data_IF_595418469682
#
_entry.id   IF_595418469682
#
_cell.length_a   1.000
_cell.length_b   1.000
_cell.length_c   1.000
_cell.angle_alpha   90.00
_cell.angle_beta   90.00
_cell.angle_gamma   90.00
#
_symmetry.space_group_name_H-M   'P 1'
#
loop_
_entity.id
_entity.type
_entity.pdbx_description
1 polymer ?
#
# COMPACT_ATOMS: atom_id res chain seq x y z
N UNK A 1 -16.72 -0.45 24.87
CA UNK A 1 -16.79 -1.54 23.26
C UNK A 1 -17.73 -1.13 22.22
N UNK A 2 -16.91 -0.21 21.39
CA UNK A 2 -17.94 0.06 20.54
C UNK A 2 -18.66 -1.13 19.65
N UNK A 3 -19.82 -1.40 19.25
CA UNK A 3 -20.94 -2.14 19.14
C UNK A 3 -20.18 -2.11 17.46
N UNK A 4 -19.61 -3.08 17.29
CA UNK A 4 -19.25 -3.21 15.20
C UNK A 4 -20.94 -3.54 14.66
N UNK A 5 -21.16 -2.37 14.16
CA UNK A 5 -22.10 -2.56 12.95
C UNK A 5 -22.17 -3.36 11.85
N UNK A 6 -23.17 -4.14 11.57
CA UNK A 6 -23.24 -5.07 10.26
C UNK A 6 -22.81 -4.01 9.04
N UNK A 7 -22.05 -4.00 8.00
CA UNK A 7 -22.15 -3.15 6.46
C UNK A 7 -23.30 -3.03 5.91
N UNK A 8 -24.27 -4.05 6.15
CA UNK A 8 -25.80 -3.17 5.61
C UNK A 8 -26.47 -2.51 6.85
N UNK A 9 -26.35 -2.12 7.87
CA UNK A 9 -27.04 -1.38 8.41
C UNK A 9 -27.15 0.05 8.15
N UNK A 10 -28.04 0.48 8.24
CA UNK A 10 -28.76 2.02 7.72
C UNK A 10 -27.60 3.32 8.14
N UNK A 11 -27.09 3.02 9.06
CA UNK A 11 -25.59 3.75 9.65
C UNK A 11 -24.48 3.58 9.01
N UNK A 12 -24.04 2.35 8.91
CA UNK A 12 -23.16 2.22 7.84
C UNK A 12 -23.27 2.48 6.42
N UNK A 13 -24.38 2.40 5.42
CA UNK A 13 -24.43 2.74 4.80
C UNK A 13 -24.83 4.09 4.28
N UNK A 14 -25.04 4.44 5.10
CA UNK A 14 -24.88 6.47 4.85
C UNK A 14 -23.67 6.93 5.23
N UNK A 15 -22.90 6.34 6.21
CA UNK A 15 -21.62 6.96 6.76
C UNK A 15 -20.73 6.55 5.45
N UNK A 16 -21.34 5.35 4.98
CA UNK A 16 -20.14 4.76 2.85
C UNK A 16 -20.42 6.09 2.35
N UNK A 17 -21.87 6.39 2.08
CA UNK A 17 -22.57 7.35 0.96
C UNK A 17 -21.68 8.86 1.57
N UNK A 18 -21.51 8.99 2.13
CA UNK A 18 -20.78 10.22 2.93
C UNK A 18 -19.44 10.34 2.41
N UNK A 19 -18.86 8.80 3.11
CA UNK A 19 -17.41 8.83 2.70
C UNK A 19 -17.14 8.74 1.31
N UNK A 20 -17.87 8.12 0.54
CA UNK A 20 -17.81 8.27 -1.12
C UNK A 20 -17.76 9.50 -1.63
N UNK A 21 -18.46 10.36 -1.19
CA UNK A 21 -18.34 11.58 -1.64
C UNK A 21 -17.24 12.40 -1.70
N UNK A 22 -16.73 12.48 -0.42
CA UNK A 22 -15.39 12.85 0.33
C UNK A 22 -14.42 12.63 -1.00
N UNK A 23 -14.41 11.21 -0.70
CA UNK A 23 -13.09 9.92 -1.16
C UNK A 23 -13.49 10.40 -2.73
N UNK A 24 -14.27 10.91 -3.67
CA UNK A 24 -14.58 10.31 -4.81
C UNK A 24 -13.89 12.20 -5.04
N UNK A 25 -14.16 13.14 -4.72
CA UNK A 25 -14.20 14.47 -4.56
C UNK A 25 -12.41 14.78 -4.69
N UNK A 26 -11.74 13.96 -3.37
CA UNK A 26 -10.75 13.83 -3.35
C UNK A 26 -9.82 13.44 -4.01
N UNK A 27 -10.35 12.33 -5.14
CA UNK A 27 -9.97 11.82 -5.96
C UNK A 27 -9.79 12.56 -7.48
N UNK A 28 -10.35 13.44 -7.56
CA UNK A 28 -10.80 14.15 -8.59
C UNK A 28 -9.61 15.53 -8.09
N UNK A 29 -10.02 15.90 -7.35
CA UNK A 29 -8.64 17.09 -6.77
C UNK A 29 -7.06 16.56 -6.98
N UNK A 30 -6.47 15.55 -6.48
CA UNK A 30 -5.19 14.74 -6.70
C UNK A 30 -5.03 14.51 -8.29
N UNK A 31 -6.05 14.06 -9.24
CA UNK A 31 -5.65 13.69 -10.07
C UNK A 31 -5.75 15.22 -11.04
N UNK A 32 -6.25 16.17 -10.62
CA UNK A 32 -6.53 17.39 -11.42
C UNK A 32 -4.61 17.93 -11.13
N UNK A 33 -4.40 17.97 -9.60
CA UNK A 33 -2.99 18.32 -8.74
C UNK A 33 -1.86 17.26 -9.65
N UNK A 34 -2.51 16.03 -10.21
CA UNK A 34 -1.18 15.57 -10.77
C UNK A 34 -1.03 16.08 -12.32
N UNK A 35 -2.26 15.96 -12.82
CA UNK A 35 -1.92 17.01 -14.61
C UNK A 35 -1.44 18.18 -14.28
N UNK A 36 -1.81 19.15 -13.43
CA UNK A 36 -0.88 20.38 -13.67
C UNK A 36 0.64 20.45 -13.19
N UNK A 37 0.75 19.33 -12.40
CA UNK A 37 2.44 19.12 -12.22
C UNK A 37 3.16 18.28 -13.03
N UNK A 38 2.37 17.39 -13.83
CA UNK A 38 3.03 16.92 -15.29
C UNK A 38 3.10 17.99 -16.22
N UNK A 39 2.53 19.11 -16.49
CA UNK A 39 2.05 20.08 -17.14
C UNK A 39 3.36 21.49 -16.64
N UNK A 40 3.60 20.98 -15.87
CA UNK A 40 4.70 22.05 -14.94
C UNK A 40 3.80 23.28 -14.72
N UNK A 41 2.61 23.05 -14.11
CA UNK A 41 1.75 24.17 -13.73
C UNK A 41 1.23 24.92 -12.64
N UNK A 42 2.29 24.07 -11.52
CA UNK A 42 2.18 24.38 -10.12
C UNK A 42 3.31 23.87 -9.58
N UNK A 43 3.99 23.82 -8.92
CA UNK A 43 5.39 23.70 -7.82
C UNK A 43 4.80 22.92 -6.89
N UNK A 44 5.10 21.05 -6.24
CA UNK A 44 4.88 20.25 -5.57
C UNK A 44 6.28 19.93 -5.53
N UNK A 45 6.05 19.71 -4.08
CA UNK A 45 7.24 18.68 -3.84
C UNK A 45 6.77 17.10 -4.11
N UNK A 46 5.63 17.07 -4.44
CA UNK A 46 5.24 15.23 -4.77
C UNK A 46 5.66 15.23 -6.21
N UNK A 47 6.09 13.95 -6.80
CA UNK A 47 6.51 13.74 -8.39
C UNK A 47 4.92 13.19 -8.44
N UNK A 48 5.13 13.07 -9.92
CA UNK A 48 3.47 12.66 -10.42
C UNK A 48 3.24 11.30 -9.96
N UNK A 49 4.32 10.31 -10.20
CA UNK A 49 4.05 8.77 -9.82
C UNK A 49 3.24 8.74 -8.06
N UNK A 50 4.04 9.52 -7.22
CA UNK A 50 3.47 9.78 -6.19
C UNK A 50 2.13 9.80 -5.66
N UNK A 51 1.89 10.82 -6.74
CA UNK A 51 0.11 11.32 -6.71
C UNK A 51 -0.72 10.26 -7.57
N UNK A 52 0.21 9.09 -8.28
CA UNK A 52 -0.55 8.28 -8.93
C UNK A 52 -0.67 7.16 -7.74
N UNK A 53 -0.10 6.91 -6.99
CA UNK A 53 -0.10 5.86 -5.90
C UNK A 53 -1.17 5.86 -5.12
N UNK A 54 -1.17 7.24 -4.31
CA UNK A 54 -2.27 7.60 -3.46
C UNK A 54 -3.62 7.54 -4.37
N UNK A 55 -3.46 8.21 -5.88
CA UNK A 55 -4.80 7.77 -6.72
C UNK A 55 -5.86 6.20 -7.07
N UNK A 56 -4.29 4.99 -6.74
CA UNK A 56 -4.64 3.66 -7.30
C UNK A 56 -5.37 3.26 -6.02
N UNK A 57 -4.64 3.94 -4.54
CA UNK A 57 -5.26 3.53 -3.04
C UNK A 57 -6.68 3.95 -3.37
N UNK A 58 -6.90 5.17 -3.57
CA UNK A 58 -8.29 5.71 -3.68
C UNK A 58 -8.96 5.29 -4.50
N UNK A 59 -8.68 4.98 -5.38
CA UNK A 59 -9.71 4.21 -6.24
C UNK A 59 -10.04 2.80 -6.11
N UNK A 60 -8.79 2.52 -5.07
CA UNK A 60 -9.26 1.34 -4.43
C UNK A 60 -10.35 1.17 -3.14
N UNK A 61 -10.68 2.27 -2.19
CA UNK A 61 -11.14 2.70 -1.43
C UNK A 61 -12.28 2.54 -2.24
N UNK A 62 -12.76 3.91 -3.33
CA UNK A 62 -13.97 3.60 -4.00
C UNK A 62 -14.90 2.72 -4.63
N UNK A 63 -13.56 1.49 -4.94
CA UNK A 63 -14.86 0.26 -5.25
C UNK A 63 -14.84 -0.21 -4.22
N UNK A 64 -14.36 -0.57 -2.65
CA UNK A 64 -14.84 -1.18 -1.85
C UNK A 64 -16.20 -0.27 -1.30
N UNK A 65 -16.61 0.82 -1.23
CA UNK A 65 -17.72 2.19 -1.12
C UNK A 65 -18.51 1.70 -2.14
N UNK A 66 -18.18 1.54 -3.86
CA UNK A 66 -19.30 1.46 -4.30
C UNK A 66 -19.91 -0.05 -4.39
N UNK A 67 -19.84 -0.88 -2.95
CA UNK A 67 -20.53 -2.10 -2.11
C UNK A 67 -21.62 -1.74 -1.30
N UNK A 68 -20.41 -0.64 -0.19
CA UNK A 68 -20.99 -0.12 0.73
C UNK A 68 -22.24 0.12 0.57
N UNK A 69 -22.17 1.26 -0.07
CA UNK A 69 -23.64 2.23 -0.51
C UNK A 69 -24.75 1.52 -0.74
N UNK A 70 -24.81 0.42 -1.38
CA UNK A 70 -25.71 -0.27 -1.67
C UNK A 70 -25.77 -1.77 -0.18
N UNK A 71 -25.14 -1.85 0.92
CA UNK A 71 -25.50 -2.88 1.73
C UNK A 71 -24.89 -3.95 1.75
N UNK A 72 -23.84 -3.84 0.86
CA UNK A 72 -23.14 -5.04 0.41
C UNK A 72 -21.88 -5.28 0.86
N UNK A 73 -21.24 -6.72 1.02
CA UNK A 73 -19.91 -6.69 1.31
C UNK A 73 -19.43 -6.75 -0.32
N UNK A 74 -18.47 -6.09 -0.37
CA UNK A 74 -17.03 -5.57 -1.40
C UNK A 74 -16.65 -7.07 -1.61
N UNK A 75 -16.60 -7.43 -2.84
CA UNK A 75 -15.54 -8.75 -3.27
C UNK A 75 -14.50 -8.34 -3.25
N UNK A 76 -13.56 -9.25 -2.75
CA UNK A 76 -12.38 -9.53 -3.01
C UNK A 76 -11.33 -9.52 -4.35
N UNK A 77 -10.42 -8.55 -4.08
CA UNK A 77 -9.95 -8.91 -5.66
C UNK A 77 -9.20 -10.39 -5.26
N UNK A 78 -9.23 -10.77 -6.82
CA UNK A 78 -8.42 -11.85 -7.51
C UNK A 78 -6.85 -11.27 -6.85
N UNK A 79 -5.65 -12.55 -6.47
CA UNK A 79 -4.66 -12.57 -6.45
C UNK A 79 -3.86 -11.74 -7.11
N UNK A 80 -3.80 -11.73 -8.58
CA UNK A 80 -3.09 -10.98 -9.79
C UNK A 80 -3.47 -9.50 -9.72
N UNK A 81 -4.80 -9.02 -9.46
CA UNK A 81 -4.88 -7.66 -8.82
C UNK A 81 -4.87 -6.94 -7.87
N UNK A 82 -4.93 -8.00 -6.73
CA UNK A 82 -4.60 -7.63 -5.12
C UNK A 82 -2.68 -7.11 -6.02
N UNK A 83 -2.22 -8.34 -6.67
CA UNK A 83 -0.85 -7.84 -6.71
C UNK A 83 -0.30 -6.65 -7.19
N UNK A 84 -1.34 -6.46 -9.14
CA UNK A 84 -1.19 -5.46 -9.86
C UNK A 84 -1.28 -4.03 -8.83
N UNK A 85 -2.08 -3.87 -7.92
CA UNK A 85 -1.94 -2.85 -7.20
C UNK A 85 -0.87 -2.68 -6.14
N UNK A 86 -0.88 -2.91 -5.08
CA UNK A 86 -0.06 -3.21 -4.17
C UNK A 86 1.22 -3.41 -4.42
N UNK A 87 1.62 -4.33 -5.42
CA UNK A 87 3.04 -4.09 -6.05
C UNK A 87 3.72 -2.57 -6.37
N UNK A 88 2.64 -1.94 -7.00
CA UNK A 88 3.21 -0.60 -7.43
C UNK A 88 3.43 0.12 -6.16
N UNK A 89 2.45 0.22 -5.15
CA UNK A 89 2.62 0.69 -3.82
C UNK A 89 4.43 0.70 -3.21
N UNK A 90 3.97 -0.86 -3.12
CA UNK A 90 5.20 -0.98 -2.02
C UNK A 90 6.49 -0.74 -2.84
N UNK A 91 6.52 -0.65 -4.39
CA UNK A 91 7.58 -0.22 -5.07
C UNK A 91 7.68 1.11 -5.09
N UNK A 92 6.66 2.41 -4.67
CA UNK A 92 6.35 3.10 -4.67
C UNK A 92 7.48 4.10 -3.01
N UNK A 93 7.08 3.18 -2.04
CA UNK A 93 7.23 3.50 -1.14
C UNK A 93 8.82 3.50 -0.95
N UNK A 94 9.37 2.09 -1.74
CA UNK A 94 11.22 1.78 -1.56
C UNK A 94 11.44 2.81 -2.44
N UNK A 95 11.01 3.05 -3.46
CA UNK A 95 11.55 4.50 -3.96
C UNK A 95 11.80 5.32 -3.43
N UNK A 96 10.69 6.18 -2.91
CA UNK A 96 10.19 7.00 -1.63
C UNK A 96 11.31 7.04 -0.58
N UNK A 97 11.12 6.12 0.48
CA UNK A 97 12.39 5.73 1.45
C UNK A 97 13.70 6.29 0.67
N UNK A 98 14.42 5.55 -0.23
CA UNK A 98 15.89 6.00 -0.92
C UNK A 98 15.62 6.96 -1.14
N UNK A 99 15.00 8.05 -1.88
CA UNK A 99 14.39 9.42 -2.33
C UNK A 99 14.84 10.13 -0.96
N UNK A 100 14.26 9.87 0.07
CA UNK A 100 14.49 10.31 1.33
C UNK A 100 15.77 10.59 1.87
N UNK A 101 16.13 9.73 1.95
CA UNK A 101 18.19 9.51 2.13
C UNK A 101 18.52 11.07 1.86
N UNK A 102 19.44 11.47 2.70
CA UNK A 102 20.63 11.84 2.02
C UNK A 102 21.62 11.58 1.44
N UNK A 103 22.60 11.77 0.37
CA UNK A 103 23.16 10.80 -0.66
C UNK A 103 24.22 10.18 0.14
N UNK A 104 24.63 10.74 1.64
CA UNK A 104 25.84 10.01 2.16
C UNK A 104 25.26 9.19 2.89
N UNK A 105 23.62 8.85 3.36
CA UNK A 105 24.02 7.56 3.32
C UNK A 105 23.34 6.28 2.18
N UNK A 106 24.68 5.95 1.59
CA UNK A 106 24.72 4.85 1.10
C UNK A 106 24.45 3.64 1.28
N UNK A 107 25.06 3.44 2.29
CA UNK A 107 24.69 2.01 2.74
C UNK A 107 22.85 1.58 3.11
N UNK A 108 22.09 2.79 3.88
CA UNK A 108 21.31 2.36 3.42
C UNK A 108 19.98 2.34 2.25
N UNK A 109 20.76 3.20 1.64
CA UNK A 109 20.06 3.16 0.30
C UNK A 109 20.23 2.01 -0.85
N UNK A 110 21.34 1.29 -0.34
CA UNK A 110 22.25 -0.20 -0.75
C UNK A 110 20.30 -1.21 0.01
N UNK A 111 20.44 -0.88 0.84
CA UNK A 111 19.15 -1.59 1.45
C UNK A 111 17.92 -0.95 0.78
N UNK A 112 17.37 0.11 0.43
CA UNK A 112 16.83 0.19 -0.10
C UNK A 112 16.62 -0.13 -1.71
N UNK A 113 17.58 -0.37 -2.20
CA UNK A 113 18.01 -0.40 -3.61
C UNK A 113 17.43 -2.33 -3.73
N UNK A 114 18.30 -2.86 -2.65
CA UNK A 114 17.36 -4.48 -2.82
C UNK A 114 16.13 -4.75 -3.17
N UNK A 115 15.16 -3.81 -2.22
CA UNK A 115 13.73 -4.21 -2.39
C UNK A 115 13.42 -3.28 -3.67
N UNK A 116 13.55 -2.39 -3.89
CA UNK A 116 13.16 -1.87 -5.40
C UNK A 116 13.35 -2.66 -6.22
N UNK A 117 14.62 -3.89 -6.69
CA UNK A 117 14.67 -4.65 -7.46
C UNK A 117 13.53 -5.98 -7.29
N UNK A 118 13.62 -6.10 -5.89
CA UNK A 118 12.68 -7.36 -5.56
C UNK A 118 11.41 -6.98 -6.16
N UNK A 119 10.49 -5.80 -5.67
CA UNK A 119 9.48 -5.34 -6.30
C UNK A 119 9.54 -5.38 -7.71
N UNK A 120 9.83 -4.97 -8.45
CA UNK A 120 10.37 -4.98 -9.46
C UNK A 120 10.30 -6.49 -10.33
N UNK A 121 10.88 -7.46 -10.11
CA UNK A 121 11.00 -8.43 -9.99
C UNK A 121 9.34 -9.41 -9.99
N UNK A 122 8.98 -9.22 -8.48
CA UNK A 122 7.58 -9.62 -8.57
C UNK A 122 6.14 -8.57 -9.40
N UNK A 123 6.71 -7.56 -10.22
CA UNK A 123 5.19 -7.44 -10.83
C UNK A 123 5.62 -7.79 -12.45
N UNK A 124 6.91 -7.99 -12.77
CA UNK A 124 6.94 -8.63 -14.18
C UNK A 124 6.68 -10.19 -14.09
N UNK A 125 6.71 -10.55 -12.66
CA UNK A 125 6.19 -12.42 -12.86
C UNK A 125 4.60 -11.94 -12.56
N UNK A 126 3.94 -10.96 -11.87
CA UNK A 126 2.59 -11.13 -11.94
C UNK A 126 1.79 -10.90 -13.50
N UNK A 127 2.69 -9.71 -13.62
CA UNK A 127 2.40 -9.15 -15.16
C UNK A 127 2.28 -11.06 -15.92
N UNK A 128 3.14 -11.33 -15.98
CA UNK A 128 3.23 -12.75 -17.04
C UNK A 128 2.41 -13.39 -16.56
N UNK A 129 2.17 -13.68 -14.86
CA UNK A 129 1.01 -15.00 -14.37
C UNK A 129 -0.45 -14.08 -15.14
N UNK A 130 -0.63 -13.10 -15.16
CA UNK A 130 -2.14 -12.59 -15.91
C UNK A 130 -2.11 -13.52 -17.36
N UNK A 131 -1.24 -13.45 -18.08
CA UNK A 131 -1.28 -14.42 -19.33
C UNK A 131 -1.56 -15.67 -19.27
N UNK A 132 -0.75 -16.30 -18.13
CA UNK A 132 -1.28 -17.95 -17.77
C UNK A 132 -2.49 -18.06 -17.56
N UNK A 133 -3.00 -17.23 -16.17
CA UNK A 133 -4.55 -17.16 -16.23
C UNK A 133 -5.99 -17.49 -17.16
N UNK A 134 -5.74 -17.26 -18.23
CA UNK A 134 -6.92 -17.49 -19.24
C UNK A 134 -6.87 -18.99 -19.57
N UNK A 135 -5.86 -20.02 -18.96
CA UNK A 135 -6.27 -21.16 -19.25
C UNK A 135 -6.00 -21.90 -17.82
N UNK A 136 -5.45 -21.44 -16.84
CA UNK A 136 -5.11 -21.76 -15.86
C UNK A 136 -5.93 -20.92 -14.57
N UNK A 137 -6.52 -21.68 -13.75
CA UNK A 137 -7.24 -21.75 -12.67
C UNK A 137 -6.60 -20.72 -11.70
N UNK A 138 -7.00 -19.70 -10.89
CA UNK A 138 -6.67 -19.00 -10.18
C UNK A 138 -6.18 -20.05 -8.60
N UNK A 139 -5.13 -19.55 -8.08
CA UNK A 139 -4.67 -20.10 -6.77
C UNK A 139 -3.66 -21.19 -7.38
N UNK A 140 -3.45 -21.67 -8.87
CA UNK A 140 -2.13 -22.49 -9.12
C UNK A 140 -1.14 -22.90 -8.18
N UNK A 141 -0.18 -24.24 -7.77
CA UNK A 141 0.82 -24.04 -6.83
C UNK A 141 1.54 -23.05 -6.94
N UNK A 142 2.25 -22.33 -8.00
CA UNK A 142 3.09 -21.63 -7.86
C UNK A 142 2.55 -20.33 -7.88
N UNK A 143 1.28 -19.73 -8.10
CA UNK A 143 0.94 -18.56 -7.53
C UNK A 143 0.91 -18.61 -6.25
N UNK A 144 0.43 -19.65 -5.42
CA UNK A 144 0.50 -19.87 -3.56
C UNK A 144 1.49 -19.31 -3.80
N UNK A 145 2.93 -19.83 -3.58
CA UNK A 145 4.15 -20.16 -3.39
C UNK A 145 4.51 -18.31 -3.79
N UNK A 146 3.86 -17.76 -5.26
CA UNK A 146 4.50 -16.18 -5.47
C UNK A 146 3.66 -15.41 -4.71
N UNK A 147 2.72 -15.62 -3.86
CA UNK A 147 2.18 -14.60 -3.19
C UNK A 147 3.00 -14.74 -1.99
N UNK A 148 3.38 -16.44 -1.59
CA UNK A 148 4.90 -15.91 -0.41
C UNK A 148 5.80 -15.60 -0.53
N UNK A 149 6.61 -15.26 -1.91
CA UNK A 149 7.44 -14.53 -1.86
C UNK A 149 7.66 -13.47 -1.80
N UNK A 150 6.00 -12.53 -2.62
CA UNK A 150 6.13 -11.39 -2.05
C UNK A 150 5.56 -10.99 -1.12
N UNK A 151 5.27 -11.56 -0.06
CA UNK A 151 4.86 -11.38 1.59
C UNK A 151 6.32 -11.32 2.00
N UNK A 152 6.85 -12.19 2.10
CA UNK A 152 8.44 -12.28 2.25
C UNK A 152 9.25 -10.99 2.50
N UNK A 153 9.19 -10.12 1.00
CA UNK A 153 9.58 -9.38 0.23
C UNK A 153 9.55 -8.09 1.07
N UNK A 154 7.54 -7.70 1.21
CA UNK A 154 7.16 -6.51 2.14
C UNK A 154 7.32 -6.93 3.72
N UNK A 155 7.24 -8.10 3.96
CA UNK A 155 7.93 -7.81 5.55
C UNK A 155 9.69 -7.78 6.02
N UNK A 156 10.07 -7.86 5.08
CA UNK A 156 11.52 -7.86 4.79
C UNK A 156 11.37 -6.01 4.94
N UNK A 157 11.16 -5.58 3.77
CA UNK A 157 10.97 -3.99 3.50
C UNK A 157 10.30 -3.22 4.45
N UNK A 158 9.71 -3.91 5.62
CA UNK A 158 9.32 -3.30 6.89
C UNK A 158 10.34 -2.84 7.80
N UNK A 159 11.15 -4.31 8.24
CA UNK A 159 12.12 -4.16 8.85
C UNK A 159 12.97 -3.15 8.31
N UNK A 160 13.09 -2.58 7.10
CA UNK A 160 14.61 -1.79 6.92
C UNK A 160 13.29 -0.90 7.19
N UNK A 161 12.52 -0.60 6.94
CA UNK A 161 12.10 1.15 7.61
C UNK A 161 11.63 1.29 8.75
N UNK A 162 11.53 -0.31 9.61
CA UNK A 162 11.22 -0.08 11.60
C UNK A 162 13.02 0.72 12.14
N UNK A 163 14.17 0.06 10.96
CA UNK A 163 14.86 0.15 11.34
C UNK A 163 15.82 1.90 10.82
N UNK A 164 15.12 2.54 9.87
CA UNK A 164 15.29 3.85 9.55
C UNK A 164 14.93 4.13 10.61
N UNK A 165 13.34 4.03 11.22
CA UNK A 165 12.55 5.17 12.24
C UNK A 165 13.47 4.98 13.56
N UNK A 166 14.01 4.00 13.81
CA UNK A 166 14.64 3.91 15.30
C UNK A 166 16.18 4.86 14.71
N UNK A 167 16.59 4.77 13.76
CA UNK A 167 17.92 5.35 13.31
C UNK A 167 17.19 7.16 13.50
N UNK A 168 16.07 7.64 12.70
CA UNK A 168 15.26 8.42 12.27
C UNK A 168 14.99 9.53 14.44
N UNK A 169 14.75 8.42 15.03
CA UNK A 169 14.28 8.87 16.56
C UNK A 169 15.39 9.33 17.48
N UNK A 170 16.54 8.65 17.11
CA UNK A 170 17.58 8.74 17.61
C UNK A 170 18.90 9.82 17.03
N UNK A 171 18.19 10.63 15.93
CA UNK A 171 19.15 11.52 15.16
C UNK A 171 20.26 10.97 14.67
N UNK A 172 20.13 10.07 14.41
CA UNK A 172 21.04 8.75 13.84
C UNK A 172 20.62 8.79 12.09
N UNK A 173 20.35 9.81 11.29
CA UNK A 173 20.12 9.58 9.87
C UNK A 173 19.88 10.63 9.22
N UNK A 174 21.14 10.89 8.40
CA UNK A 174 20.29 12.39 7.30
C UNK A 174 19.24 12.07 6.22
N UNK A 175 18.29 13.07 6.68
CA UNK A 175 17.11 12.47 5.36
C UNK A 175 16.32 13.86 5.20
N UNK A 176 15.39 13.76 4.34
CA UNK A 176 14.63 14.84 4.39
C UNK A 176 12.79 14.81 4.68
N UNK A 177 13.00 13.23 5.33
CA UNK A 177 11.53 12.68 5.55
C UNK A 177 11.22 13.19 7.07
N UNK A 178 9.93 13.10 7.26
CA UNK A 178 9.17 12.73 8.75
C UNK A 178 8.91 11.59 9.57
N UNK A 179 8.88 11.93 10.63
CA UNK A 179 8.30 10.31 11.25
C UNK A 179 7.19 9.94 10.74
N UNK A 180 6.24 11.07 10.59
CA UNK A 180 4.79 10.16 10.18
C UNK A 180 4.93 10.18 8.82
N UNK A 181 5.85 10.38 7.74
CA UNK A 181 6.26 9.65 6.07
C UNK A 181 6.52 8.45 6.62
N UNK A 182 7.54 8.18 7.43
CA UNK A 182 7.88 7.18 7.53
C UNK A 182 6.98 5.60 8.35
N UNK A 183 6.17 6.34 9.05
CA UNK A 183 5.17 5.16 9.37
C UNK A 183 3.72 5.06 8.89
N UNK A 184 3.71 5.89 7.50
CA UNK A 184 2.45 5.80 6.67
C UNK A 184 2.49 4.53 5.97
N UNK A 185 3.09 3.74 5.79
CA UNK A 185 3.22 2.87 4.68
C UNK A 185 2.37 1.51 5.92
N UNK A 186 2.91 1.74 6.86
CA UNK A 186 2.66 0.16 7.88
C UNK A 186 1.32 0.05 7.51
N UNK A 187 0.57 0.49 7.69
CA UNK A 187 -1.38 0.22 7.79
C UNK A 187 -1.55 -0.47 6.20
N UNK A 188 -0.55 0.05 4.89
CA UNK A 188 -1.14 -0.41 4.24
C UNK A 188 -0.29 -1.71 3.56
N UNK A 189 1.32 -1.70 4.14
CA UNK A 189 1.36 -3.33 3.91
C UNK A 189 1.17 -4.09 4.75
N UNK A 190 0.34 -3.74 5.90
CA UNK A 190 -0.05 -4.75 6.69
C UNK A 190 -1.64 -4.87 6.07
N UNK A 191 -2.68 -3.89 5.80
CA UNK A 191 -3.61 -4.12 4.19
C UNK A 191 -3.42 -5.74 3.67
N UNK A 192 -2.27 -4.93 2.79
CA UNK A 192 -1.77 -6.42 1.66
C UNK A 192 -1.51 -7.26 2.34
N UNK A 193 -0.24 -7.84 3.31
CA UNK A 193 -0.57 -8.72 3.73
C UNK A 193 -1.69 -9.58 4.16
N UNK A 194 -2.47 -8.50 5.18
CA UNK A 194 -3.90 -9.11 5.49
C UNK A 194 -4.57 -10.04 4.20
N UNK A 195 -4.67 -9.27 3.24
CA UNK A 195 -5.22 -9.48 2.30
C UNK A 195 -5.00 -11.32 1.28
N UNK A 196 -3.19 -10.62 1.31
CA UNK A 196 -2.12 -11.48 0.72
C UNK A 196 -2.23 -13.12 1.43
N UNK A 197 -3.04 -12.95 2.83
CA UNK A 197 -2.44 -14.74 3.57
C UNK A 197 -4.17 -15.37 3.63
N UNK A 198 -5.28 -14.48 2.51
CA UNK A 198 -6.19 -15.38 2.28
C UNK A 198 -5.93 -16.43 0.63
N UNK A 199 -4.94 -15.68 0.00
CA UNK A 199 -4.40 -16.77 -0.48
C UNK A 199 -3.32 -17.73 -0.35
N UNK A 200 -2.35 -17.38 0.49
CA UNK A 200 -1.34 -17.92 1.09
C UNK A 200 -1.61 -18.41 3.01
N UNK A 201 -1.93 -19.11 3.31
CA UNK A 201 -2.07 -19.34 4.41
C UNK A 201 -0.90 -19.19 6.03
N UNK A 202 0.08 -19.85 5.39
CA UNK A 202 1.61 -19.36 5.66
C UNK A 202 1.81 -17.81 6.33
N UNK A 203 1.39 -16.96 5.44
CA UNK A 203 1.57 -15.22 5.59
C UNK A 203 0.66 -14.62 6.61
N UNK A 204 -0.31 -15.93 7.42
CA UNK A 204 -1.06 -15.19 9.04
C UNK A 204 0.07 -14.65 9.84
N UNK A 205 1.01 -15.32 10.16
CA UNK A 205 1.98 -14.61 10.94
C UNK A 205 2.50 -13.33 11.16
N UNK A 206 2.65 -12.94 9.94
CA UNK A 206 3.37 -11.57 8.84
C UNK A 206 1.84 -10.63 8.71
N UNK A 207 0.70 -11.63 8.90
CA UNK A 207 -0.39 -10.38 8.66
C UNK A 207 -0.95 -10.20 10.41
N UNK A 208 0.25 -10.51 11.00
CA UNK A 208 -0.09 -10.00 12.76
C UNK A 208 -0.08 -8.73 12.79
N UNK A 209 -0.26 -7.86 12.34
CA UNK A 209 -0.03 -6.30 12.37
C UNK A 209 -0.81 -5.12 12.77
N UNK A 210 -1.03 -3.65 12.65
CA UNK A 210 -1.63 -2.71 12.84
C UNK A 210 -1.87 -2.03 11.66
N UNK A 211 -3.32 -2.36 11.56
CA UNK A 211 -4.26 -0.98 10.36
C UNK A 211 -4.18 0.98 11.01
N UNK A 212 -3.78 0.96 12.26
CA UNK A 212 -3.56 2.56 12.33
C UNK A 212 -1.98 2.39 12.64
N UNK A 213 -1.90 3.25 12.63
CA UNK A 213 -0.24 4.33 12.57
C UNK A 213 0.38 4.17 13.94
N UNK A 214 1.58 3.63 13.66
CA UNK A 214 2.43 3.10 15.64
C UNK A 214 1.82 4.82 16.21
N UNK A 215 2.56 6.08 15.74
CA UNK A 215 2.23 7.21 16.44
C UNK A 215 0.67 7.32 16.71
N UNK A 216 -0.48 6.74 16.98
CA UNK A 216 -1.54 7.04 17.04
C UNK A 216 -1.79 5.91 18.24
N UNK A 217 -0.86 5.19 18.72
CA UNK A 217 -0.87 4.25 20.37
C UNK A 217 0.10 5.20 20.90
N UNK A 218 0.42 5.80 20.22
CA UNK A 218 1.55 6.73 21.84
C UNK A 218 1.33 8.02 22.45
N UNK A 219 -0.26 8.31 22.00
CA UNK A 219 -1.21 9.58 22.63
C UNK A 219 -1.33 8.82 24.12
N UNK A 220 -0.63 10.04 24.86
CA UNK A 220 -0.95 9.48 26.81
C UNK A 220 -2.79 9.76 27.21
#
# INVERSE_FOLDING_TARGET
MSETLPDNSPIMINFARESYQVASSYFKFEGTLQSLRILNKVNLNLTPTYLNGTLNENQEYLRLLNYYVLGKKADELSLVRLLDLWLEDQLGHALLLQNSLDPIEIPLAKEAEFFIQGFRAHMVKNHTIKGYLRFLENGFPGHQLFSKQVGETVAGFNQLVEKVILLYKNDNVFNRTTLRFLEHHFPESCYFLIKLANFEPELKALAKCSLTKPSFHSLP
#
